data_IF_934657001535
#
_entry.id   IF_934657001535
#
_cell.length_a   1.000
_cell.length_b   1.000
_cell.length_c   1.000
_cell.angle_alpha   90.00
_cell.angle_beta   90.00
_cell.angle_gamma   90.00
#
_symmetry.space_group_name_H-M   'P 1'
#
loop_
_entity.id
_entity.type
_entity.pdbx_description
1 polymer ?
#
# COMPACT_ATOMS: atom_id res chain seq x y z
N UNK A 1 3.11 -12.65 5.93
CA UNK A 1 2.18 -11.71 4.93
C UNK A 1 1.73 -12.39 3.37
N UNK A 2 1.09 -13.03 3.47
CA UNK A 2 0.61 -13.78 1.53
C UNK A 2 0.05 -12.64 1.16
N UNK A 3 0.56 -11.82 -0.24
CA UNK A 3 -0.19 -11.18 -0.94
C UNK A 3 -1.04 -11.75 -1.95
N UNK A 4 -2.38 -11.41 -2.25
CA UNK A 4 -2.92 -12.05 -3.31
C UNK A 4 -3.05 -11.21 -4.37
N UNK A 5 -3.19 -11.87 -5.47
CA UNK A 5 -3.01 -11.47 -6.84
C UNK A 5 -4.19 -10.95 -7.22
N UNK A 6 -4.70 -9.32 -7.93
CA UNK A 6 -6.13 -9.17 -7.69
C UNK A 6 -6.78 -9.86 -9.51
N UNK A 7 -4.96 -10.08 -10.20
CA UNK A 7 -5.49 -10.56 -11.83
C UNK A 7 -6.05 -11.94 -11.69
N UNK A 8 -5.15 -12.59 -10.77
CA UNK A 8 -4.95 -14.17 -10.81
C UNK A 8 -5.76 -14.71 -9.39
N UNK A 9 -6.37 -14.32 -8.76
CA UNK A 9 -5.98 -14.54 -7.22
C UNK A 9 -5.48 -15.36 -6.62
N UNK A 10 -4.41 -15.93 -7.21
CA UNK A 10 -3.16 -16.92 -6.31
C UNK A 10 -2.67 -15.60 -5.08
N UNK A 11 -2.46 -16.43 -4.29
CA UNK A 11 -1.29 -15.77 -3.09
C UNK A 11 0.13 -15.51 -4.01
N UNK A 12 0.78 -14.63 -3.67
CA UNK A 12 2.44 -14.36 -3.92
C UNK A 12 3.18 -14.00 -2.58
N UNK A 13 4.46 -14.86 -2.67
CA UNK A 13 5.02 -14.76 -2.02
C UNK A 13 6.16 -13.53 -2.05
N UNK A 14 6.27 -12.59 -1.15
CA UNK A 14 7.13 -11.60 -1.34
C UNK A 14 8.91 -12.04 -1.66
N UNK A 15 8.99 -13.45 -1.10
CA UNK A 15 10.34 -13.73 -1.55
C UNK A 15 10.64 -14.11 -2.63
N UNK A 16 9.47 -14.48 -3.08
CA UNK A 16 9.41 -15.26 -4.66
C UNK A 16 9.52 -13.89 -6.06
N UNK A 17 9.22 -12.75 -5.30
CA UNK A 17 9.18 -11.85 -6.37
C UNK A 17 10.60 -11.22 -6.82
N UNK A 18 10.57 -11.25 -8.18
CA UNK A 18 12.58 -11.06 -8.70
C UNK A 18 12.21 -9.33 -9.41
N UNK A 19 10.87 -8.92 -9.47
CA UNK A 19 11.23 -7.63 -10.38
C UNK A 19 10.10 -6.89 -9.58
N UNK A 20 10.85 -5.62 -8.88
CA UNK A 20 9.84 -4.50 -7.71
C UNK A 20 10.13 -3.06 -8.87
N UNK A 21 9.29 -2.15 -8.62
CA UNK A 21 9.19 -1.16 -9.29
C UNK A 21 8.81 -0.38 -8.46
N UNK A 22 9.64 0.78 -8.29
CA UNK A 22 9.44 1.96 -7.19
C UNK A 22 9.66 1.93 -6.00
N UNK A 23 9.91 2.50 -5.22
CA UNK A 23 10.58 2.89 -3.72
C UNK A 23 9.66 3.14 -2.77
N UNK A 24 9.81 2.70 -1.66
CA UNK A 24 8.53 2.98 -0.19
C UNK A 24 7.24 2.00 -1.02
N UNK A 25 6.56 2.95 -0.36
CA UNK A 25 4.76 2.85 -0.16
C UNK A 25 4.00 3.03 -1.38
N UNK A 26 4.90 3.28 -2.47
CA UNK A 26 4.13 3.13 -4.23
C UNK A 26 5.38 2.14 -4.86
N UNK A 27 5.26 0.98 -4.12
CA UNK A 27 5.88 -0.28 -4.51
C UNK A 27 4.90 -1.09 -5.62
N UNK A 28 5.26 -1.29 -6.56
CA UNK A 28 4.56 -2.07 -7.45
C UNK A 28 5.45 -3.11 -7.54
N UNK A 29 4.72 -4.79 -7.53
CA UNK A 29 5.36 -5.97 -7.86
C UNK A 29 4.74 -6.75 -8.90
N UNK A 30 5.40 -7.59 -9.78
CA UNK A 30 5.21 -7.95 -10.77
C UNK A 30 4.51 -9.30 -10.27
N UNK A 31 3.55 -10.19 -10.54
CA UNK A 31 3.20 -11.35 -10.59
C UNK A 31 3.81 -12.51 -10.61
N UNK A 32 4.29 -13.62 -10.39
CA UNK A 32 4.91 -14.78 -11.19
C UNK A 32 4.61 -15.73 -11.48
N UNK A 33 2.65 -15.39 -11.40
CA UNK A 33 2.02 -16.49 -12.25
C UNK A 33 1.22 -15.88 -13.23
N UNK A 34 0.77 -14.54 -13.20
CA UNK A 34 0.11 -13.75 -14.40
C UNK A 34 0.85 -12.92 -15.23
N UNK A 35 2.21 -13.04 -14.60
CA UNK A 35 3.12 -11.38 -15.32
C UNK A 35 2.54 -9.88 -14.91
N UNK A 36 1.01 -9.73 -14.30
CA UNK A 36 0.47 -8.73 -13.85
C UNK A 36 1.28 -8.34 -13.24
N UNK A 37 1.36 -6.35 -13.45
CA UNK A 37 1.82 -5.63 -12.44
C UNK A 37 0.86 -5.52 -11.59
N UNK A 38 1.11 -5.25 -10.34
CA UNK A 38 0.59 -4.97 -9.06
C UNK A 38 0.90 -3.92 -8.11
N UNK A 39 0.15 -3.05 -7.95
CA UNK A 39 0.03 -1.77 -7.16
C UNK A 39 -0.49 -1.34 -5.82
N UNK A 40 0.66 -0.63 -4.95
CA UNK A 40 -0.55 -0.21 -3.70
C UNK A 40 -0.80 1.40 -4.19
N UNK A 41 -1.96 1.60 -3.33
CA UNK A 41 -2.18 3.17 -3.27
C UNK A 41 -1.58 3.74 -2.12
N UNK A 42 -0.19 4.30 -2.20
CA UNK A 42 0.58 5.09 -1.94
C UNK A 42 0.20 6.14 -0.70
N UNK A 43 -1.57 6.96 -0.82
CA UNK A 43 -2.10 7.75 -0.26
C UNK A 43 -2.85 6.70 0.70
N UNK A 44 -3.28 5.51 0.96
CA UNK A 44 -4.35 4.42 1.79
C UNK A 44 -3.02 4.29 2.83
N UNK A 45 -2.11 3.93 1.77
CA UNK A 45 -0.91 3.78 3.17
C UNK A 45 -0.14 4.44 4.06
N UNK A 46 -0.65 5.66 3.77
CA UNK A 46 0.00 7.11 4.37
C UNK A 46 -1.30 7.24 5.25
N UNK A 47 -2.43 7.33 4.83
CA UNK A 47 -3.66 7.59 5.50
C UNK A 47 -3.41 6.33 6.54
N UNK A 48 -3.09 5.50 6.66
CA UNK A 48 -2.88 4.08 7.74
C UNK A 48 -1.99 4.95 8.56
N UNK A 49 -1.05 4.65 8.18
CA UNK A 49 0.13 5.53 9.25
C UNK A 49 -0.15 7.08 10.00
N UNK A 50 -1.13 7.96 9.31
CA UNK A 50 -1.59 8.86 10.03
C UNK A 50 -2.22 8.61 11.21
N UNK A 51 -3.55 7.88 10.60
CA UNK A 51 -4.36 7.36 11.59
C UNK A 51 -3.54 6.79 12.70
N UNK A 52 -2.85 5.69 12.92
CA UNK A 52 -2.00 4.92 13.62
C UNK A 52 -1.11 5.92 14.68
N UNK A 53 -0.69 7.15 14.23
CA UNK A 53 -0.16 7.87 15.19
C UNK A 53 -1.24 8.85 15.82
N UNK A 54 -2.18 9.39 15.01
CA UNK A 54 -3.12 10.05 15.59
C UNK A 54 -3.98 9.49 16.91
N UNK A 55 -4.00 7.85 16.40
CA UNK A 55 -4.96 7.21 17.90
C UNK A 55 -3.67 7.19 19.53
N UNK A 56 -2.80 6.98 18.48
CA UNK A 56 -1.35 6.97 19.41
C UNK A 56 -1.57 7.95 20.18
N UNK A 57 -1.38 9.14 19.58
CA UNK A 57 -1.39 10.31 20.30
C UNK A 57 -2.29 10.84 20.72
N UNK A 58 -3.62 11.05 20.37
CA UNK A 58 -4.86 11.13 21.24
C UNK A 58 -5.04 10.04 22.74
N UNK A 59 -4.48 9.08 22.54
CA UNK A 59 -4.44 7.96 23.55
C UNK A 59 -3.89 8.61 25.27
N UNK A 60 -2.69 9.36 24.50
CA UNK A 60 -1.40 9.89 25.52
C UNK A 60 -1.84 11.35 25.80
N UNK A 61 -2.71 12.03 25.28
CA UNK A 61 -3.54 13.60 25.37
C UNK A 61 -4.26 13.10 26.46
N UNK A 62 -5.44 11.96 26.16
CA UNK A 62 -6.31 12.07 26.78
C UNK A 62 -6.77 11.03 28.49
N UNK A 63 -5.27 10.26 28.50
CA UNK A 63 -4.26 10.42 29.74
C UNK A 63 -3.66 10.90 30.54
N UNK A 64 -2.94 11.66 29.49
CA UNK A 64 -1.98 12.94 30.20
C UNK A 64 -3.12 13.86 31.05
N UNK A 65 -4.11 14.55 29.96
CA UNK A 65 -4.86 15.63 30.70
C UNK A 65 -6.59 15.29 30.75
N UNK A 66 -6.91 15.19 32.08
CA UNK A 66 -8.46 14.88 32.36
C UNK A 66 -9.10 15.77 31.00
N UNK A 67 -8.90 17.29 31.34
CA UNK A 67 -9.99 18.05 30.54
C UNK A 67 -10.24 17.74 29.10
N UNK A 68 -9.09 16.92 28.40
CA UNK A 68 -9.55 16.43 27.23
C UNK A 68 -9.99 15.11 26.96
N UNK A 69 -10.33 14.71 28.41
CA UNK A 69 -10.16 12.80 28.06
C UNK A 69 -11.37 12.68 27.32
N UNK A 70 -12.73 13.21 27.46
CA UNK A 70 -14.04 13.01 26.36
C UNK A 70 -13.43 13.11 24.68
N UNK A 71 -12.88 14.65 24.65
CA UNK A 71 -12.70 14.72 22.73
C UNK A 71 -11.75 13.85 22.57
N UNK A 72 -10.31 13.38 23.35
CA UNK A 72 -9.27 12.57 22.84
C UNK A 72 -10.15 11.43 22.60
N UNK A 73 -11.19 10.47 23.10
CA UNK A 73 -11.82 9.16 23.68
C UNK A 73 -12.30 9.52 21.80
N UNK A 74 -13.50 10.43 21.89
CA UNK A 74 -14.14 10.56 20.44
C UNK A 74 -13.11 10.74 19.51
N UNK A 75 -12.31 11.14 18.97
CA UNK A 75 -11.12 11.43 18.18
C UNK A 75 -10.52 10.06 18.13
N UNK A 76 -10.03 8.93 19.08
CA UNK A 76 -9.55 8.05 18.96
C UNK A 76 -10.44 6.98 18.47
N UNK A 77 -11.57 6.54 18.58
CA UNK A 77 -12.64 6.32 18.05
C UNK A 77 -12.85 6.42 16.20
N UNK A 78 -13.01 7.29 15.77
CA UNK A 78 -12.71 8.44 14.74
C UNK A 78 -11.55 7.89 14.07
N UNK A 79 -10.37 8.35 14.76
CA UNK A 79 -8.82 7.86 13.85
C UNK A 79 -8.70 6.32 14.02
N UNK A 80 -9.67 5.69 14.89
CA UNK A 80 -9.29 3.86 14.93
C UNK A 80 -9.97 3.31 13.69
N UNK A 81 -11.06 4.13 13.24
CA UNK A 81 -12.35 3.68 12.47
C UNK A 81 -11.22 3.91 10.93
N UNK A 82 -10.67 4.86 10.92
CA UNK A 82 -10.16 5.30 9.38
C UNK A 82 -9.01 4.05 9.40
N UNK A 83 -7.96 4.29 10.60
CA UNK A 83 -7.15 2.85 10.63
C UNK A 83 -7.65 1.73 9.93
N UNK A 84 -8.98 1.17 10.65
CA UNK A 84 -9.13 -0.24 10.20
C UNK A 84 -9.42 -0.41 8.79
N UNK A 85 -10.44 1.02 8.04
CA UNK A 85 -11.30 0.89 6.68
C UNK A 85 -9.53 0.90 5.79
N UNK A 86 -8.64 1.51 6.23
CA UNK A 86 -7.64 1.74 5.35
C UNK A 86 -6.52 0.75 5.47
N UNK A 87 -6.70 0.01 6.36
CA UNK A 87 -6.25 -1.30 6.73
C UNK A 87 -7.31 -2.82 5.65
N UNK A 88 -8.40 -2.89 5.46
CA UNK A 88 -8.95 -3.35 4.85
C UNK A 88 -8.52 -2.75 3.37
N UNK A 89 -9.00 -1.52 2.77
CA UNK A 89 -8.82 -0.59 1.53
C UNK A 89 -7.06 -1.40 0.69
N UNK A 90 -6.45 -1.79 1.90
CA UNK A 90 -4.95 -2.47 1.62
C UNK A 90 -5.08 -3.17 0.41
N UNK A 91 -5.40 -3.43 -0.28
CA UNK A 91 -5.65 -4.53 -1.37
C UNK A 91 -4.64 -4.22 -2.75
N UNK A 92 -4.21 -5.06 -3.43
CA UNK A 92 -3.32 -4.67 -4.69
C UNK A 92 -4.29 -4.77 -5.55
N UNK A 93 -3.90 -3.59 -6.61
CA UNK A 93 -4.49 -3.19 -7.90
C UNK A 93 -3.70 -3.34 -9.08
N UNK A 94 -4.67 -4.10 -9.87
CA UNK A 94 -3.84 -4.29 -11.31
C UNK A 94 -3.62 -2.66 -12.02
N UNK A 95 -2.20 -2.16 -12.37
CA UNK A 95 -1.33 -1.77 -13.10
C UNK A 95 -1.14 -2.07 -14.37
N UNK A 96 -1.26 -0.79 -15.53
CA UNK A 96 -0.09 -1.06 -16.26
C UNK A 96 0.98 -1.65 -16.67
N UNK A 97 1.28 -2.52 -17.29
CA UNK A 97 2.72 -2.97 -17.55
C UNK A 97 3.53 -1.57 -18.34
N UNK A 98 5.11 -1.42 -17.55
CA UNK A 98 5.77 -0.62 -18.06
C UNK A 98 6.16 -0.62 -19.45
N UNK A 99 5.79 0.82 -20.34
CA UNK A 99 6.56 0.90 -21.31
C UNK A 99 7.78 0.31 -21.78
N UNK A 100 7.24 -0.85 -22.10
CA UNK A 100 8.84 -1.48 -22.93
C UNK A 100 9.68 -0.48 -23.31
N UNK A 101 10.92 -0.36 -23.13
CA UNK A 101 11.80 0.90 -24.07
C UNK A 101 11.77 -0.13 -25.11
N UNK A 102 10.95 0.84 -26.78
CA UNK A 102 10.93 0.25 -28.00
C UNK A 102 12.37 0.05 -28.59
N UNK A 103 13.40 -0.46 -28.43
CA UNK A 103 14.70 -0.78 -28.80
C UNK A 103 14.86 -1.38 -30.54
N UNK A 104 13.38 -0.87 -30.91
CA UNK A 104 13.50 -0.90 -32.52
C UNK A 104 14.51 -0.56 -32.97
N UNK A 105 15.39 0.96 -33.01
CA UNK A 105 16.22 1.46 -32.97
C UNK A 105 17.87 0.47 -33.27
N UNK A 106 17.88 -0.33 -32.23
CA UNK A 106 18.88 -0.87 -31.88
C UNK A 106 18.78 -2.08 -33.06
N UNK A 107 17.37 -2.75 -33.54
CA UNK A 107 17.51 -3.82 -34.42
C UNK A 107 17.41 -3.40 -35.59
N UNK A 108 17.51 -1.92 -35.68
CA UNK A 108 17.59 -1.65 -37.46
C UNK A 108 19.53 -1.33 -37.94
N UNK A 109 20.01 -1.40 -36.58
CA UNK A 109 21.47 -1.85 -36.93
C UNK A 109 21.79 -2.79 -37.41
N UNK A 110 21.56 -3.83 -37.25
CA UNK A 110 21.63 -5.16 -38.04
C UNK A 110 20.74 -5.98 -38.88
N UNK A 111 19.52 -4.83 -39.53
CA UNK A 111 19.21 -5.19 -40.61
C UNK A 111 19.89 -4.25 -42.00
#
# INVERSE_FOLDING_TARGET
MSLVCSHCSKSIRVTKVEQHRGEGLAAQIRCYHCEAWLGKSARVAKVKMISFYLVVALAVLGYSWEEYRTLSIIGAILAGMTLLVSHFMDHLFTVEAPEQKDNSDELRKYR
#
